data_IF_632196832755
#
_entry.id   IF_632196832755
#
_cell.length_a   1.000
_cell.length_b   1.000
_cell.length_c   1.000
_cell.angle_alpha   90.00
_cell.angle_beta   90.00
_cell.angle_gamma   90.00
#
_symmetry.space_group_name_H-M   'P 1'
#
loop_
_entity.id
_entity.type
_entity.pdbx_description
1 polymer ?
#
# COMPACT_ATOMS: atom_id res chain seq x y z
N UNK A 1 18.53 19.41 -15.83
CA UNK A 1 18.39 20.48 -14.51
C UNK A 1 16.71 20.58 -14.29
N UNK A 2 16.42 20.62 -12.95
CA UNK A 2 15.16 20.64 -12.71
C UNK A 2 14.34 21.92 -13.02
N UNK A 3 13.02 21.57 -13.67
CA UNK A 3 12.83 22.64 -14.35
C UNK A 3 12.33 24.36 -13.19
N UNK A 4 12.14 23.88 -12.14
CA UNK A 4 12.20 24.76 -11.02
C UNK A 4 13.31 25.73 -10.82
N UNK A 5 14.33 25.38 -10.94
CA UNK A 5 15.10 25.97 -10.75
C UNK A 5 15.48 27.16 -11.54
N UNK A 6 15.68 26.89 -12.84
CA UNK A 6 15.93 28.01 -13.62
C UNK A 6 15.01 29.03 -13.56
N UNK A 7 13.72 29.11 -13.08
CA UNK A 7 13.54 30.07 -12.63
C UNK A 7 13.85 31.27 -12.13
N UNK A 8 14.64 31.57 -11.18
CA UNK A 8 15.14 32.52 -9.96
C UNK A 8 16.60 33.08 -10.20
N UNK A 9 17.87 32.85 -11.23
CA UNK A 9 18.30 33.53 -11.35
C UNK A 9 19.00 33.95 -12.80
N UNK A 10 17.90 33.66 -14.03
CA UNK A 10 18.44 34.21 -15.31
C UNK A 10 17.72 35.90 -15.24
N UNK A 11 17.31 36.33 -14.40
CA UNK A 11 17.47 37.52 -14.28
C UNK A 11 17.82 38.63 -14.37
N UNK A 12 18.45 40.08 -14.94
CA UNK A 12 19.31 41.18 -14.81
C UNK A 12 19.80 41.11 -13.12
N UNK A 13 21.21 41.62 -13.22
CA UNK A 13 21.46 42.22 -12.11
C UNK A 13 20.93 43.21 -11.13
N UNK A 14 19.68 43.42 -10.81
CA UNK A 14 18.89 44.14 -9.86
C UNK A 14 19.10 43.78 -8.53
N UNK A 15 20.25 44.36 -7.79
CA UNK A 15 19.95 43.70 -6.01
C UNK A 15 19.06 44.45 -5.80
N UNK A 16 18.15 43.35 -4.23
CA UNK A 16 17.08 43.96 -4.10
C UNK A 16 17.91 44.47 -2.78
N UNK A 17 16.78 45.13 -1.94
CA UNK A 17 16.98 45.25 -0.44
C UNK A 17 16.34 44.12 0.39
N UNK A 18 17.24 43.62 1.14
CA UNK A 18 16.83 42.83 2.06
C UNK A 18 16.02 43.25 3.12
N UNK A 19 14.79 42.91 4.00
CA UNK A 19 14.52 42.88 4.92
C UNK A 19 15.53 42.99 6.17
N UNK A 20 15.26 43.54 7.19
CA UNK A 20 15.77 43.51 8.74
C UNK A 20 15.81 41.98 9.10
N UNK A 21 14.25 41.24 8.97
CA UNK A 21 14.41 40.42 9.72
C UNK A 21 15.05 39.00 8.58
N UNK A 22 15.32 39.22 7.67
CA UNK A 22 16.17 38.18 7.21
C UNK A 22 17.27 38.15 7.06
N UNK A 23 18.10 39.39 7.51
CA UNK A 23 19.52 39.86 7.74
C UNK A 23 19.50 39.28 9.37
N UNK A 24 18.55 39.56 9.93
CA UNK A 24 18.92 39.14 11.70
C UNK A 24 18.91 37.20 11.75
N UNK A 25 18.16 36.64 10.29
CA UNK A 25 18.08 35.58 10.44
C UNK A 25 19.63 34.70 9.93
N UNK A 26 20.25 35.80 9.38
CA UNK A 26 21.62 34.76 8.86
C UNK A 26 22.29 35.29 9.50
N UNK A 27 22.36 36.46 10.19
CA UNK A 27 23.64 36.98 11.38
C UNK A 27 23.63 36.03 12.54
N UNK A 28 22.25 35.61 13.44
CA UNK A 28 22.09 34.37 14.22
C UNK A 28 22.48 33.16 14.12
N UNK A 29 22.22 32.94 12.47
CA UNK A 29 23.46 31.73 11.73
C UNK A 29 24.32 31.07 12.07
N UNK A 30 24.64 30.22 13.13
CA UNK A 30 25.99 29.48 13.39
C UNK A 30 26.72 28.99 12.29
N UNK A 31 27.30 30.15 11.74
CA UNK A 31 28.45 29.64 10.37
C UNK A 31 29.33 30.58 9.72
N UNK A 32 29.74 30.02 9.04
CA UNK A 32 31.18 31.11 8.90
C UNK A 32 30.94 32.54 7.89
N UNK A 33 31.58 33.43 8.51
CA UNK A 33 31.30 34.98 8.02
C UNK A 33 31.60 35.30 6.10
N UNK A 34 32.22 34.36 5.31
CA UNK A 34 31.69 33.79 3.75
C UNK A 34 30.80 33.36 3.91
N UNK A 35 29.88 32.39 4.14
CA UNK A 35 28.56 31.77 3.88
C UNK A 35 27.97 32.68 4.33
N UNK A 36 28.03 33.37 5.07
CA UNK A 36 26.60 34.61 5.22
C UNK A 36 26.82 35.37 4.53
N UNK A 37 27.91 35.95 3.93
CA UNK A 37 28.47 36.85 2.98
C UNK A 37 27.54 36.25 1.24
N UNK A 38 27.46 35.01 1.21
CA UNK A 38 26.90 34.24 0.02
C UNK A 38 25.70 33.99 -0.37
N UNK A 39 25.04 34.08 1.36
CA UNK A 39 23.39 34.00 1.13
C UNK A 39 22.97 35.53 1.15
N UNK A 40 23.81 36.33 1.76
CA UNK A 40 23.20 37.85 1.62
C UNK A 40 23.22 38.31 0.17
N UNK A 41 24.24 37.55 -0.61
CA UNK A 41 24.62 38.28 -1.88
C UNK A 41 23.24 37.49 -2.58
N UNK A 42 22.95 36.07 -2.33
CA UNK A 42 22.22 35.66 -3.35
C UNK A 42 21.01 35.91 -2.84
N UNK A 43 20.26 35.68 -1.55
CA UNK A 43 18.77 36.28 -1.53
C UNK A 43 18.58 37.96 -1.88
N UNK A 44 19.61 38.87 -2.11
CA UNK A 44 19.59 40.26 -2.60
C UNK A 44 19.42 40.06 -4.07
N UNK A 45 20.02 38.85 -4.91
CA UNK A 45 19.61 39.00 -6.32
C UNK A 45 18.39 37.86 -6.69
N UNK A 46 17.74 37.50 -5.74
CA UNK A 46 16.49 36.77 -6.24
C UNK A 46 15.39 37.58 -5.70
N UNK A 47 15.90 38.76 -4.60
CA UNK A 47 14.83 39.24 -4.30
C UNK A 47 13.47 38.92 -2.97
N UNK A 48 14.70 38.04 -1.86
CA UNK A 48 13.77 37.58 -0.73
C UNK A 48 13.13 38.56 0.00
N UNK A 49 11.68 38.47 0.01
CA UNK A 49 10.89 39.48 0.57
C UNK A 49 10.66 39.03 2.06
N UNK A 50 10.34 37.26 2.74
CA UNK A 50 10.15 36.53 3.45
C UNK A 50 10.69 35.03 3.79
N UNK A 51 10.92 34.73 5.14
CA UNK A 51 11.61 33.26 5.50
C UNK A 51 10.27 32.26 4.77
N UNK A 52 9.44 32.51 4.50
CA UNK A 52 8.82 31.60 4.09
C UNK A 52 8.39 31.01 2.40
N UNK A 53 9.25 32.36 1.28
CA UNK A 53 9.29 31.31 0.68
C UNK A 53 10.45 31.10 0.37
N UNK A 54 11.33 30.68 1.39
CA UNK A 54 12.79 29.66 1.38
C UNK A 54 12.07 28.29 1.44
N UNK A 55 11.96 27.66 0.23
CA UNK A 55 11.53 26.38 0.05
C UNK A 55 12.53 25.55 -0.42
N UNK A 56 12.19 24.43 -1.15
CA UNK A 56 13.73 23.95 -1.86
C UNK A 56 14.06 23.95 -3.12
N UNK A 57 13.07 24.32 -4.04
CA UNK A 57 13.02 25.46 -5.53
C UNK A 57 14.04 26.14 -5.09
N UNK A 58 14.22 27.09 -4.23
CA UNK A 58 15.03 27.69 -4.14
C UNK A 58 16.43 27.72 -3.50
N UNK A 59 16.73 26.64 -2.75
CA UNK A 59 17.51 25.57 -2.16
C UNK A 59 18.32 25.42 -3.36
N UNK A 60 17.95 24.90 -4.24
CA UNK A 60 18.31 24.32 -5.78
C UNK A 60 19.02 25.65 -6.57
N UNK A 61 18.17 26.96 -6.46
CA UNK A 61 18.61 27.39 -7.25
C UNK A 61 20.00 28.05 -6.79
N UNK A 62 20.23 28.08 -5.21
CA UNK A 62 21.29 28.63 -4.41
C UNK A 62 22.55 27.87 -4.55
N UNK A 63 22.20 26.16 -4.92
CA UNK A 63 23.34 25.21 -4.95
C UNK A 63 23.82 25.30 -6.44
N UNK A 64 22.95 25.65 -7.28
CA UNK A 64 23.25 26.26 -8.75
C UNK A 64 24.07 27.39 -8.79
N UNK A 65 23.84 28.71 -8.04
CA UNK A 65 24.45 29.51 -7.59
C UNK A 65 25.98 29.79 -7.24
N UNK A 66 26.00 28.81 -6.15
CA UNK A 66 27.18 28.51 -5.45
C UNK A 66 28.15 27.92 -6.76
N UNK A 67 27.64 27.11 -7.37
CA UNK A 67 28.33 26.21 -8.35
C UNK A 67 28.62 26.83 -9.42
N UNK A 68 27.71 27.07 -10.57
CA UNK A 68 28.12 28.07 -11.78
C UNK A 68 28.37 29.23 -11.57
N UNK A 69 28.11 30.43 -10.81
CA UNK A 69 27.93 31.49 -10.71
C UNK A 69 29.45 31.68 -9.94
N UNK A 70 29.33 31.41 -8.64
CA UNK A 70 30.88 31.43 -7.64
C UNK A 70 31.64 30.51 -7.54
N UNK A 71 31.45 29.47 -8.23
CA UNK A 71 32.77 28.16 -8.71
C UNK A 71 33.07 27.56 -7.30
N UNK A 72 32.41 27.27 -6.31
CA UNK A 72 33.01 26.78 -5.59
C UNK A 72 32.94 25.24 -5.37
N UNK A 73 34.36 24.80 -5.00
CA UNK A 73 34.26 23.26 -4.92
C UNK A 73 33.29 23.03 -3.81
N UNK A 74 33.27 23.37 -2.48
CA UNK A 74 32.75 22.78 -1.51
C UNK A 74 31.44 23.56 -1.16
N UNK A 75 30.66 23.26 -1.56
CA UNK A 75 28.65 23.86 -1.25
C UNK A 75 27.70 23.78 -0.12
N UNK A 76 28.68 22.55 0.72
CA UNK A 76 28.15 21.81 1.57
C UNK A 76 27.44 22.38 2.93
N UNK A 77 28.68 23.43 3.33
CA UNK A 77 28.57 24.35 4.33
C UNK A 77 27.69 25.19 4.32
N UNK A 78 26.99 26.14 3.01
CA UNK A 78 26.69 26.71 2.41
C UNK A 78 24.56 26.50 2.32
N UNK A 79 24.89 24.80 2.13
CA UNK A 79 23.57 24.51 1.84
C UNK A 79 23.14 24.25 3.04
N UNK A 80 23.91 23.77 3.97
CA UNK A 80 23.73 23.51 5.21
C UNK A 80 22.92 25.10 6.39
N UNK A 81 23.60 26.05 5.75
CA UNK A 81 23.36 27.12 6.75
C UNK A 81 21.92 27.87 6.06
N UNK A 82 21.57 27.50 4.79
CA UNK A 82 20.23 27.75 4.00
C UNK A 82 19.79 26.76 4.96
N UNK A 83 19.42 25.37 5.18
CA UNK A 83 18.70 24.77 5.13
C UNK A 83 18.77 24.99 7.35
N UNK A 84 19.43 25.68 7.47
CA UNK A 84 19.40 25.54 9.16
C UNK A 84 18.63 27.11 9.38
N UNK A 85 18.43 28.17 8.34
CA UNK A 85 17.83 29.13 8.63
C UNK A 85 16.76 29.05 8.04
N UNK A 86 15.85 28.34 7.19
CA UNK A 86 14.69 27.57 6.98
C UNK A 86 14.21 26.61 8.04
N UNK A 87 15.07 26.04 8.81
CA UNK A 87 14.52 24.98 10.19
C UNK A 87 14.25 25.97 11.37
N UNK A 88 14.83 27.50 11.50
CA UNK A 88 14.75 27.97 12.83
C UNK A 88 13.76 28.78 12.31
N UNK A 89 13.08 29.04 11.46
CA UNK A 89 11.74 29.77 11.09
C UNK A 89 10.80 28.98 11.06
N UNK A 90 10.66 27.51 10.73
CA UNK A 90 9.92 26.59 11.23
C UNK A 90 9.85 26.45 12.45
N UNK A 91 10.78 25.90 13.16
CA UNK A 91 10.66 26.25 14.85
C UNK A 91 9.46 27.13 15.34
N UNK A 92 10.21 28.43 14.85
CA UNK A 92 9.64 29.54 15.47
C UNK A 92 8.08 29.78 15.01
N UNK A 93 7.43 29.73 13.96
CA UNK A 93 6.03 29.51 12.98
C UNK A 93 5.48 28.06 13.89
N UNK A 94 6.23 27.11 14.55
CA UNK A 94 5.07 25.89 15.13
C UNK A 94 4.76 26.67 16.67
N UNK A 95 5.58 27.76 17.20
CA UNK A 95 5.17 28.18 18.96
C UNK A 95 3.72 28.74 18.72
N UNK A 96 3.02 29.23 17.24
CA UNK A 96 2.26 29.97 17.39
C UNK A 96 1.02 28.99 16.69
N UNK A 97 -0.74 29.40 16.92
CA UNK A 97 -1.78 28.28 15.74
C UNK A 97 -1.75 28.60 14.18
N UNK A 98 -1.76 29.83 14.03
CA UNK A 98 -1.75 30.34 12.89
C UNK A 98 -0.46 29.95 12.18
N UNK A 99 0.84 29.97 12.75
CA UNK A 99 1.82 29.95 11.91
C UNK A 99 1.88 27.76 12.04
N UNK A 100 1.59 26.77 13.19
CA UNK A 100 1.31 25.43 12.87
C UNK A 100 -0.06 25.29 11.33
N UNK A 101 -0.83 26.30 10.95
CA UNK A 101 -1.38 26.00 10.07
C UNK A 101 -0.71 26.39 9.11
N UNK A 102 0.29 27.46 8.69
CA UNK A 102 0.78 27.27 7.56
C UNK A 102 2.03 26.65 7.52
N UNK A 103 2.78 26.05 8.41
CA UNK A 103 3.72 24.99 8.04
C UNK A 103 2.98 23.93 7.53
N UNK A 104 1.49 23.61 7.96
CA UNK A 104 1.56 22.06 7.98
C UNK A 104 0.94 22.00 6.34
N UNK A 105 1.84 20.62 5.89
CA UNK A 105 1.64 20.23 4.68
C UNK A 105 0.33 20.13 4.04
N UNK A 106 0.17 20.41 2.76
CA UNK A 106 -0.96 20.04 2.22
C UNK A 106 -0.66 19.69 0.80
N UNK A 107 -1.35 19.05 0.04
CA UNK A 107 -1.29 18.80 -1.58
C UNK A 107 -1.39 19.99 -1.85
N UNK A 108 -0.53 20.52 -2.74
CA UNK A 108 -0.69 21.93 -3.91
C UNK A 108 0.46 21.43 -4.85
N UNK A 109 0.33 21.83 -5.80
CA UNK A 109 1.60 21.87 -6.96
C UNK A 109 2.61 22.46 -6.34
N UNK A 110 3.33 22.10 -5.60
CA UNK A 110 5.09 22.26 -4.83
C UNK A 110 5.71 21.61 -4.69
N UNK A 111 6.82 21.70 -4.61
CA UNK A 111 7.92 20.78 -4.21
C UNK A 111 7.95 20.55 -2.58
N UNK A 112 7.83 19.38 -1.88
CA UNK A 112 8.10 19.29 -0.87
C UNK A 112 9.52 18.66 -0.37
N UNK A 113 9.95 19.04 0.77
CA UNK A 113 11.26 18.43 1.00
C UNK A 113 11.30 18.34 2.36
N UNK A 114 11.40 16.61 2.87
CA UNK A 114 11.29 16.21 4.11
C UNK A 114 11.86 17.01 5.49
N UNK A 115 13.45 17.50 5.04
CA UNK A 115 13.99 18.46 5.92
C UNK A 115 13.50 19.67 6.55
N UNK A 116 12.28 19.67 6.14
CA UNK A 116 11.60 21.10 6.32
C UNK A 116 10.07 20.57 6.87
N UNK A 117 9.93 19.35 7.21
CA UNK A 117 8.59 19.23 7.84
C UNK A 117 8.02 19.64 9.02
N UNK A 118 6.92 20.13 9.32
CA UNK A 118 6.58 20.85 10.42
C UNK A 118 7.25 19.70 11.93
N UNK A 119 6.99 18.32 11.78
CA UNK A 119 7.31 17.78 12.66
C UNK A 119 9.25 17.75 13.08
N UNK A 120 9.15 18.34 14.14
CA UNK A 120 10.93 18.49 14.39
C UNK A 120 11.91 17.53 14.42
N UNK A 121 11.29 16.13 15.23
CA UNK A 121 11.94 14.92 15.47
C UNK A 121 12.02 13.97 13.99
N UNK A 122 10.85 14.38 13.37
CA UNK A 122 10.62 13.59 11.26
C UNK A 122 12.29 14.68 10.82
N UNK A 123 12.16 15.81 10.84
CA UNK A 123 13.39 16.91 10.16
C UNK A 123 14.49 16.89 10.91
N UNK A 124 14.78 16.22 11.67
CA UNK A 124 16.13 15.64 12.48
C UNK A 124 16.64 14.43 12.20
N UNK A 125 15.72 13.41 11.91
CA UNK A 125 15.66 12.13 11.55
C UNK A 125 16.39 12.23 10.41
N UNK A 126 16.04 13.28 9.01
CA UNK A 126 16.50 12.81 7.92
C UNK A 126 17.88 13.90 8.15
N UNK A 127 18.24 15.08 8.86
CA UNK A 127 19.58 16.03 8.58
C UNK A 127 20.46 15.33 8.57
N UNK A 128 21.04 14.30 9.02
CA UNK A 128 22.19 13.36 8.59
C UNK A 128 22.55 12.59 6.99
N UNK A 129 21.55 12.56 6.65
CA UNK A 129 21.27 11.40 5.06
C UNK A 129 22.21 12.47 4.05
N UNK A 130 22.83 12.01 3.91
CA UNK A 130 23.71 11.87 2.46
C UNK A 130 23.44 12.53 0.91
N UNK A 131 22.43 11.73 1.31
CA UNK A 131 21.79 12.05 -0.70
C UNK A 131 20.06 12.23 -0.18
N UNK A 132 19.95 13.77 -0.54
CA UNK A 132 19.33 14.24 0.26
C UNK A 132 17.84 14.51 -1.23
N UNK A 133 18.21 13.68 -2.11
CA UNK A 133 17.34 13.53 -3.40
C UNK A 133 16.24 12.43 -3.09
N UNK A 134 16.17 11.54 -2.12
CA UNK A 134 14.78 10.93 -1.61
C UNK A 134 13.99 11.76 -1.14
N UNK A 135 14.44 12.72 0.01
CA UNK A 135 13.42 13.61 0.46
C UNK A 135 12.46 14.43 0.05
N UNK A 136 12.76 14.46 -1.41
CA UNK A 136 12.06 16.00 -2.56
C UNK A 136 10.94 15.05 -3.02
N UNK A 137 10.09 15.92 -2.84
CA UNK A 137 8.70 15.02 -3.27
C UNK A 137 7.91 16.12 -4.02
N UNK A 138 8.15 15.89 -5.73
CA UNK A 138 7.64 16.91 -6.76
C UNK A 138 6.18 16.78 -7.24
N UNK A 139 5.48 17.43 -6.29
CA UNK A 139 4.02 17.20 -7.29
C UNK A 139 3.53 18.55 -8.48
N UNK A 140 4.47 19.23 -8.55
CA UNK A 140 4.90 20.04 -10.00
C UNK A 140 4.26 19.26 -11.03
N UNK A 141 5.20 18.01 -11.44
CA UNK A 141 4.72 17.19 -12.38
C UNK A 141 4.01 17.06 -12.84
N UNK A 142 3.49 17.02 -14.50
CA UNK A 142 2.17 16.25 -14.84
C UNK A 142 1.72 15.31 -14.56
N UNK A 143 0.80 15.20 -13.66
CA UNK A 143 0.37 13.98 -13.13
C UNK A 143 -1.09 14.14 -12.89
N UNK A 144 -2.32 12.96 -12.85
CA UNK A 144 -3.50 13.05 -12.57
C UNK A 144 -3.43 13.87 -11.00
N UNK A 145 -4.29 14.33 -10.71
CA UNK A 145 -4.48 15.31 -9.61
C UNK A 145 -4.79 13.87 -8.30
N UNK A 146 -5.68 12.84 -8.46
CA UNK A 146 -6.01 11.68 -7.97
C UNK A 146 -4.67 11.14 -7.54
N UNK A 147 -3.46 10.84 -8.82
CA UNK A 147 -2.63 9.75 -8.47
C UNK A 147 -1.37 10.90 -7.31
N UNK A 148 -1.53 11.93 -7.62
CA UNK A 148 -1.02 13.17 -6.50
C UNK A 148 -1.52 12.93 -5.23
N UNK A 149 -2.82 12.79 -5.15
CA UNK A 149 -3.33 12.43 -3.67
C UNK A 149 -3.33 11.26 -3.22
N UNK A 150 -3.04 10.64 -3.73
CA UNK A 150 -2.68 8.77 -3.15
C UNK A 150 -1.35 8.94 -2.68
N UNK A 151 -0.64 9.36 -3.56
CA UNK A 151 0.88 9.62 -3.19
C UNK A 151 1.09 10.35 -1.93
N UNK A 152 0.47 11.36 -1.82
CA UNK A 152 0.70 12.67 -0.95
C UNK A 152 0.10 11.59 0.56
N UNK A 153 -0.97 11.33 0.37
CA UNK A 153 -1.49 10.40 1.43
C UNK A 153 -0.76 9.24 2.08
N UNK A 154 -0.32 8.60 1.36
CA UNK A 154 0.67 7.07 1.45
C UNK A 154 1.96 7.85 1.98
N UNK A 155 2.63 9.12 1.67
CA UNK A 155 3.37 9.71 2.31
C UNK A 155 3.80 10.30 3.73
N UNK A 156 2.23 10.97 3.71
CA UNK A 156 2.01 11.61 5.54
C UNK A 156 1.58 9.98 6.37
N UNK A 157 1.07 8.67 5.55
CA UNK A 157 1.48 8.03 6.62
C UNK A 157 2.31 7.24 6.66
N UNK A 158 3.75 7.24 5.68
CA UNK A 158 4.29 6.54 6.31
C UNK A 158 5.68 7.75 6.72
N UNK A 159 5.76 8.95 6.99
CA UNK A 159 6.21 9.66 8.05
C UNK A 159 6.00 9.70 9.76
N UNK A 160 4.27 8.96 9.45
CA UNK A 160 3.37 9.39 10.84
C UNK A 160 4.14 7.60 11.83
N UNK A 161 4.32 6.46 10.67
CA UNK A 161 4.36 5.36 10.79
C UNK A 161 5.72 5.48 12.14
N UNK A 162 5.46 4.63 13.22
CA UNK A 162 6.27 4.28 13.94
C UNK A 162 7.20 3.14 13.95
N UNK A 163 7.88 3.61 12.88
CA UNK A 163 9.30 2.51 12.88
C UNK A 163 10.60 2.95 12.74
N UNK A 164 11.53 1.99 12.60
CA UNK A 164 12.90 3.14 12.48
C UNK A 164 13.60 3.96 10.84
N UNK A 165 14.22 4.58 11.57
CA UNK A 165 14.45 5.37 10.14
C UNK A 165 15.19 4.48 8.91
N UNK A 166 15.78 4.06 8.77
CA UNK A 166 16.32 3.23 7.91
C UNK A 166 15.29 2.03 7.57
N UNK A 167 14.15 2.04 7.73
CA UNK A 167 12.42 1.04 7.06
C UNK A 167 12.17 2.22 6.59
N UNK A 168 11.73 3.52 7.41
CA UNK A 168 10.93 4.76 6.97
C UNK A 168 11.89 5.19 5.46
N UNK A 169 12.81 5.30 5.67
CA UNK A 169 13.92 5.42 4.47
C UNK A 169 13.82 4.56 3.19
N UNK A 170 13.51 3.26 3.48
CA UNK A 170 13.56 2.22 2.57
C UNK A 170 11.63 2.76 1.83
N UNK A 171 10.48 2.73 2.71
CA UNK A 171 9.15 3.31 2.35
C UNK A 171 9.54 4.16 1.26
N UNK A 172 10.30 5.68 1.81
CA UNK A 172 10.23 6.55 0.72
C UNK A 172 10.42 6.31 -0.29
N UNK A 173 11.89 5.56 -0.56
CA UNK A 173 12.34 5.31 -1.53
C UNK A 173 11.73 4.86 -2.77
N UNK A 174 11.01 3.86 -2.18
CA UNK A 174 10.07 2.63 -2.55
C UNK A 174 8.60 3.70 -3.41
N UNK A 175 7.73 4.51 -2.68
CA UNK A 175 7.03 5.14 -2.75
C UNK A 175 7.18 6.31 -3.99
N UNK A 176 8.53 6.69 -3.68
CA UNK A 176 9.46 7.82 -5.10
C UNK A 176 9.26 7.18 -6.74
N UNK A 177 9.53 5.74 -6.34
CA UNK A 177 10.25 5.07 -7.40
C UNK A 177 8.76 4.92 -8.11
N UNK A 178 7.83 4.41 -7.31
CA UNK A 178 6.25 3.78 -7.65
C UNK A 178 5.50 5.02 -8.36
N UNK A 179 6.02 6.51 -7.45
CA UNK A 179 5.15 7.95 -8.31
C UNK A 179 5.89 8.03 -9.67
N UNK A 180 7.19 8.22 -9.83
CA UNK A 180 7.94 8.18 -10.84
C UNK A 180 7.33 7.11 -12.06
N UNK A 181 7.19 5.95 -11.55
CA UNK A 181 6.53 4.82 -12.20
C UNK A 181 5.41 5.21 -13.20
N UNK A 182 4.43 5.50 -11.93
CA UNK A 182 2.71 5.72 -12.41
C UNK A 182 3.34 7.24 -13.51
N UNK A 183 3.84 8.07 -13.19
CA UNK A 183 3.98 9.34 -14.16
C UNK A 183 4.14 9.28 -15.19
N UNK A 184 4.88 7.93 -15.39
CA UNK A 184 6.32 7.56 -17.12
C UNK A 184 5.15 6.46 -17.81
N UNK A 185 4.02 5.94 -17.21
CA UNK A 185 3.06 5.21 -17.96
C UNK A 185 1.74 5.36 -17.80
N UNK A 186 1.57 6.36 -17.28
CA UNK A 186 0.43 7.44 -17.10
C UNK A 186 -0.87 6.45 -16.40
N UNK A 187 -0.63 5.97 -15.24
CA UNK A 187 -1.39 4.96 -14.16
C UNK A 187 -1.89 6.31 -13.72
N UNK A 188 -3.51 6.63 -13.39
CA UNK A 188 -3.97 7.71 -13.03
C UNK A 188 -4.39 7.13 -11.65
N UNK A 189 -4.47 5.76 -11.45
CA UNK A 189 -5.04 5.64 -10.10
C UNK A 189 -4.25 3.94 -9.57
N UNK A 190 -3.47 4.03 -8.52
CA UNK A 190 -2.75 3.13 -7.88
C UNK A 190 -3.99 1.73 -7.32
N UNK A 191 -4.85 2.16 -7.08
CA UNK A 191 -5.80 0.98 -6.88
C UNK A 191 -6.07 0.04 -8.20
N UNK A 192 -6.41 0.51 -9.17
CA UNK A 192 -6.45 -0.02 -10.22
C UNK A 192 -5.24 -0.56 -10.86
N UNK A 193 -4.00 -0.34 -10.46
CA UNK A 193 -3.13 -1.58 -11.12
C UNK A 193 -3.06 -2.57 -11.07
N UNK A 194 -3.08 -3.65 -11.69
CA UNK A 194 -3.21 -4.71 -12.66
C UNK A 194 -2.24 -5.75 -12.30
N UNK A 195 -2.00 -7.20 -12.31
CA UNK A 195 -0.47 -8.01 -12.13
C UNK A 195 0.14 -7.64 -13.41
N UNK A 196 -0.23 -7.28 -14.84
CA UNK A 196 1.04 -7.07 -15.55
C UNK A 196 1.66 -5.34 -15.36
N UNK A 197 0.71 -4.68 -15.04
CA UNK A 197 1.10 -3.35 -14.43
C UNK A 197 2.46 -3.06 -13.12
N UNK A 198 1.61 -4.57 -12.47
CA UNK A 198 2.78 -5.10 -10.85
C UNK A 198 4.06 -5.59 -11.34
N UNK A 199 4.24 -6.61 -12.62
CA UNK A 199 5.07 -7.07 -12.80
C UNK A 199 5.87 -6.01 -13.96
N UNK A 200 5.57 -5.21 -14.46
CA UNK A 200 5.67 -4.05 -15.22
C UNK A 200 6.92 -3.09 -14.33
N UNK A 201 5.84 -2.59 -13.12
CA UNK A 201 7.09 -1.93 -11.83
C UNK A 201 8.29 -3.05 -11.52
N UNK A 202 7.76 -4.25 -10.91
CA UNK A 202 9.16 -5.39 -10.87
C UNK A 202 10.07 -4.88 -11.56
N UNK A 203 9.52 -4.88 -13.24
CA UNK A 203 10.65 -4.92 -14.03
C UNK A 203 11.44 -3.86 -14.29
N UNK A 204 11.12 -2.49 -13.93
CA UNK A 204 11.36 -1.26 -14.04
C UNK A 204 12.16 -0.85 -12.59
N UNK A 205 12.00 -1.55 -11.32
CA UNK A 205 12.72 -1.50 -10.29
C UNK A 205 14.23 -2.50 -10.66
N UNK A 206 13.97 -3.57 -11.41
CA UNK A 206 15.21 -4.25 -12.23
C UNK A 206 16.23 -3.47 -13.18
N UNK A 207 15.94 -2.79 -13.83
CA UNK A 207 16.71 -1.98 -14.92
C UNK A 207 17.29 -1.01 -14.72
N UNK A 208 16.75 -0.34 -13.18
CA UNK A 208 17.21 1.33 -13.16
C UNK A 208 17.32 1.60 -11.80
N UNK A 209 17.16 0.56 -10.65
CA UNK A 209 17.20 1.09 -8.94
C UNK A 209 17.90 0.05 -8.13
N UNK A 210 17.46 -1.60 -8.19
CA UNK A 210 17.79 -2.66 -7.43
C UNK A 210 18.40 -3.46 -8.19
N UNK A 211 19.71 -3.77 -7.74
CA UNK A 211 21.14 -4.94 -8.09
C UNK A 211 20.81 -6.21 -7.56
N UNK A 212 19.27 -6.32 -6.29
CA UNK A 212 19.35 -7.81 -6.10
C UNK A 212 17.68 -7.98 -5.79
N UNK A 213 17.66 -8.95 -5.64
CA UNK A 213 16.08 -9.32 -5.54
C UNK A 213 15.08 -8.76 -4.34
N UNK A 214 15.89 -8.83 -2.88
CA UNK A 214 16.06 -8.47 -1.49
C UNK A 214 15.71 -6.58 -1.39
N UNK A 215 16.66 -6.14 -2.17
CA UNK A 215 16.29 -4.84 -2.19
C UNK A 215 14.75 -4.22 -3.30
N UNK A 216 14.78 -4.89 -4.30
CA UNK A 216 13.46 -5.28 -5.34
C UNK A 216 12.58 -5.24 -4.00
N UNK A 217 12.19 -6.40 -3.39
CA UNK A 217 10.81 -6.85 -2.53
C UNK A 217 10.69 -6.14 -1.60
N UNK A 218 11.60 -4.99 -1.29
CA UNK A 218 11.54 -4.17 -0.27
C UNK A 218 11.24 -2.92 -0.81
N UNK A 219 11.46 -2.53 -2.08
CA UNK A 219 10.54 -1.23 -2.87
C UNK A 219 9.21 -1.70 -3.17
N UNK A 220 8.97 -3.04 -3.63
CA UNK A 220 7.60 -3.48 -3.90
C UNK A 220 6.55 -3.37 -2.82
N UNK A 221 7.12 -3.18 -1.37
CA UNK A 221 6.61 -3.25 -0.42
C UNK A 221 5.63 -1.94 -0.51
N UNK A 222 6.41 -0.52 -1.28
CA UNK A 222 5.70 0.49 -1.09
C UNK A 222 4.38 0.73 -1.53
N UNK A 223 4.17 -0.42 -2.81
CA UNK A 223 2.85 -0.51 -3.92
C UNK A 223 2.09 -1.13 -2.76
N UNK A 224 2.08 -1.92 -1.83
CA UNK A 224 1.39 -2.43 -1.32
C UNK A 224 1.11 -1.55 -0.31
N UNK A 225 1.86 -0.61 0.53
CA UNK A 225 1.83 -0.10 1.30
C UNK A 225 0.74 1.00 1.16
N UNK A 226 0.81 1.66 -0.33
CA UNK A 226 0.56 2.93 -0.82
C UNK A 226 -1.38 2.51 -1.20
N UNK A 227 -1.55 1.09 -1.77
CA UNK A 227 -2.88 0.78 -1.94
C UNK A 227 -3.49 0.56 0.02
N UNK A 228 -3.06 0.20 0.47
CA UNK A 228 -3.53 -0.37 1.26
C UNK A 228 -4.06 0.72 2.48
N UNK A 229 -2.69 1.99 2.38
CA UNK A 229 -3.35 3.56 2.82
C UNK A 229 -4.65 3.97 2.21
N UNK A 230 -4.26 3.87 0.98
CA UNK A 230 -5.73 4.29 0.04
C UNK A 230 -7.13 4.40 0.23
N UNK A 231 -6.98 2.88 0.42
CA UNK A 231 -8.34 1.67 0.43
C UNK A 231 -8.94 2.06 1.83
N UNK A 232 -8.18 2.26 2.94
CA UNK A 232 -8.41 2.35 4.31
C UNK A 232 -8.66 3.74 5.03
N UNK A 233 -8.40 4.75 4.12
CA UNK A 233 -8.51 6.15 4.42
C UNK A 233 -9.23 6.81 3.51
N UNK A 234 -9.37 6.36 2.64
CA UNK A 234 -11.00 6.79 1.53
C UNK A 234 -12.16 6.91 2.70
N UNK A 235 -13.11 8.25 2.51
CA UNK A 235 -13.99 8.39 2.98
C UNK A 235 -15.43 7.18 2.56
N UNK A 236 -14.90 6.89 1.10
CA UNK A 236 -16.09 5.35 0.81
C UNK A 236 -14.63 4.60 0.35
N UNK A 237 -15.67 3.47 0.48
CA UNK A 237 -15.10 2.06 -0.09
C UNK A 237 -14.71 2.38 -1.80
N UNK A 238 -13.66 1.97 -2.10
CA UNK A 238 -13.48 2.01 -3.50
C UNK A 238 -13.85 0.62 -3.95
N UNK A 239 -14.35 0.39 -4.08
CA UNK A 239 -14.94 -0.78 -4.92
C UNK A 239 -14.77 -1.24 -6.39
N UNK A 240 -13.89 -0.32 -6.90
CA UNK A 240 -13.58 -0.52 -8.00
C UNK A 240 -11.85 -0.86 -8.16
N UNK A 241 -11.04 -0.58 -7.05
CA UNK A 241 -10.08 -1.26 -6.55
C UNK A 241 -9.54 -2.64 -6.69
N UNK A 242 -8.36 -2.62 -7.37
CA UNK A 242 -8.14 -4.08 -7.79
C UNK A 242 -7.86 -4.82 -6.77
N UNK A 243 -7.54 -4.85 -5.50
CA UNK A 243 -7.49 -5.42 -4.33
C UNK A 243 -8.19 -4.33 -3.04
N UNK A 244 -8.72 -5.55 -2.52
CA UNK A 244 -9.99 -5.28 -1.40
C UNK A 244 -9.64 -5.22 -0.06
N UNK A 245 -9.39 -4.81 0.80
CA UNK A 245 -8.84 -4.70 2.43
C UNK A 245 -9.92 -5.30 3.27
N UNK A 246 -9.75 -6.26 3.96
CA UNK A 246 -11.13 -6.47 4.55
C UNK A 246 -11.57 -5.92 5.51
N UNK A 247 -10.71 -5.35 6.54
CA UNK A 247 -10.78 -4.87 7.56
C UNK A 247 -11.62 -3.57 7.68
N UNK A 248 -11.64 -3.04 5.92
CA UNK A 248 -12.59 -2.18 5.63
C UNK A 248 -13.76 -2.42 5.41
N UNK A 249 -14.17 -4.02 4.97
CA UNK A 249 -15.37 -4.00 4.85
C UNK A 249 -16.75 -4.24 5.50
N UNK A 250 -16.33 -4.08 6.56
CA UNK A 250 -16.80 -3.98 8.16
C UNK A 250 -17.79 -5.08 8.52
N UNK A 251 -17.46 -6.12 7.78
CA UNK A 251 -18.35 -7.33 8.30
C UNK A 251 -18.27 -7.44 9.28
N UNK A 252 -19.59 -8.10 9.64
CA UNK A 252 -20.33 -8.81 11.15
C UNK A 252 -19.02 -9.67 11.29
N UNK A 253 -18.65 -9.60 12.83
CA UNK A 253 -17.74 -10.61 13.67
C UNK A 253 -18.39 -11.76 13.84
N UNK A 254 -19.42 -12.44 13.57
CA UNK A 254 -19.83 -13.72 13.16
C UNK A 254 -19.49 -14.74 11.87
N UNK A 255 -19.28 -13.72 11.01
CA UNK A 255 -18.97 -13.81 9.57
C UNK A 255 -17.40 -14.47 9.16
N UNK A 256 -16.75 -13.32 10.31
CA UNK A 256 -15.64 -13.64 10.31
C UNK A 256 -14.91 -14.73 10.87
N UNK A 257 -14.05 -15.80 10.65
CA UNK A 257 -13.34 -16.82 11.12
C UNK A 257 -12.01 -16.33 11.73
N UNK A 258 -11.86 -15.63 13.41
CA UNK A 258 -10.91 -15.17 14.04
C UNK A 258 -9.20 -15.83 13.86
N UNK A 259 -9.18 -17.01 13.58
CA UNK A 259 -8.09 -17.84 13.37
C UNK A 259 -7.73 -17.55 11.62
N UNK A 260 -8.64 -16.88 10.45
CA UNK A 260 -8.72 -16.63 8.63
C UNK A 260 -7.23 -15.64 8.78
N UNK A 261 -5.88 -16.06 7.97
CA UNK A 261 -5.41 -15.58 7.57
C UNK A 261 -5.61 -14.10 6.41
N UNK A 262 -6.73 -14.92 5.85
CA UNK A 262 -6.75 -13.77 4.69
C UNK A 262 -7.26 -12.54 5.10
N UNK A 263 -7.11 -11.43 4.79
CA UNK A 263 -6.63 -9.96 4.71
C UNK A 263 -6.79 -9.35 3.89
N UNK A 264 -7.29 -9.79 2.25
CA UNK A 264 -7.27 -9.04 1.52
C UNK A 264 -7.91 -10.04 0.26
N UNK A 265 -8.81 -9.29 -0.91
CA UNK A 265 -9.97 -9.82 -2.16
C UNK A 265 -8.71 -9.56 -2.87
N UNK A 266 -7.96 -10.28 -4.00
CA UNK A 266 -7.45 -9.79 -5.01
C UNK A 266 -8.03 -10.41 -6.21
N UNK A 267 -8.22 -9.16 -7.44
CA UNK A 267 -8.55 -9.34 -8.25
C UNK A 267 -7.59 -8.74 -9.49
N UNK A 268 -6.42 -8.42 -9.56
CA UNK A 268 -5.82 -8.21 -9.86
C UNK A 268 -4.89 -9.09 -11.26
N UNK A 269 -5.50 -10.46 -11.06
CA UNK A 269 -4.97 -11.69 -11.94
C UNK A 269 -5.77 -11.45 -12.88
N UNK A 270 -6.84 -11.11 -12.69
CA UNK A 270 -7.62 -11.21 -13.75
C UNK A 270 -7.70 -10.03 -15.10
N UNK A 271 -7.11 -10.43 -16.62
CA UNK A 271 -6.35 -9.39 -17.42
C UNK A 271 -7.49 -8.69 -17.84
N UNK A 272 -8.85 -9.53 -18.54
CA UNK A 272 -9.84 -8.44 -18.85
C UNK A 272 -10.82 -7.72 -17.85
N UNK A 273 -10.18 -6.45 -18.31
CA UNK A 273 -11.34 -5.59 -17.69
C UNK A 273 -12.62 -5.57 -17.35
N UNK A 274 -13.57 -5.99 -18.17
CA UNK A 274 -15.09 -6.78 -18.14
C UNK A 274 -15.00 -7.82 -17.05
N UNK A 275 -14.22 -8.50 -17.35
CA UNK A 275 -14.34 -10.02 -16.86
C UNK A 275 -14.24 -9.54 -14.77
N UNK A 276 -13.13 -8.75 -14.79
CA UNK A 276 -13.12 -8.30 -13.61
C UNK A 276 -14.28 -7.55 -12.67
N UNK A 277 -14.15 -6.65 -13.65
CA UNK A 277 -15.44 -5.66 -13.18
C UNK A 277 -16.93 -6.77 -12.97
N UNK A 278 -16.99 -8.03 -13.64
CA UNK A 278 -18.21 -8.90 -13.25
C UNK A 278 -17.69 -9.27 -11.92
N UNK A 279 -16.24 -9.68 -11.75
CA UNK A 279 -15.77 -10.39 -10.62
C UNK A 279 -16.17 -9.58 -9.07
N UNK A 280 -15.81 -8.11 -9.18
CA UNK A 280 -15.72 -7.18 -8.19
C UNK A 280 -17.27 -7.20 -7.99
N UNK A 281 -17.95 -7.18 -9.03
CA UNK A 281 -19.81 -6.71 -8.93
C UNK A 281 -20.18 -8.41 -8.10
N UNK A 282 -19.72 -9.34 -8.36
CA UNK A 282 -20.39 -10.80 -7.58
C UNK A 282 -19.97 -10.39 -6.23
N UNK A 283 -18.05 -10.07 -5.61
CA UNK A 283 -18.05 -10.05 -4.79
C UNK A 283 -18.52 -8.93 -3.99
N UNK A 284 -19.13 -7.91 -4.12
CA UNK A 284 -19.98 -6.81 -3.44
C UNK A 284 -20.87 -7.15 -3.07
N UNK A 285 -21.63 -8.09 -4.16
CA UNK A 285 -23.38 -8.46 -3.27
C UNK A 285 -22.64 -9.91 -2.40
N UNK A 286 -22.13 -10.64 -2.58
CA UNK A 286 -21.91 -11.95 -1.58
C UNK A 286 -21.32 -10.92 -0.15
N UNK A 287 -20.58 -9.65 -0.59
CA UNK A 287 -20.04 -9.33 0.79
C UNK A 287 -20.90 -8.51 1.43
N UNK A 288 -22.05 -7.47 0.91
CA UNK A 288 -22.73 -6.54 0.83
C UNK A 288 -24.12 -7.31 1.27
N UNK A 289 -24.55 -8.12 0.83
CA UNK A 289 -26.49 -8.67 1.00
C UNK A 289 -26.14 -10.26 1.39
N UNK A 290 -25.15 -10.97 1.27
CA UNK A 290 -25.43 -12.26 1.48
C UNK A 290 -24.95 -12.42 3.07
N UNK A 291 -25.71 -13.33 3.82
CA UNK A 291 -25.38 -13.28 5.51
C UNK A 291 -24.31 -14.77 5.27
N UNK A 292 -23.69 -14.85 4.38
CA UNK A 292 -23.13 -15.95 4.46
C UNK A 292 -21.52 -16.11 5.19
N UNK A 293 -20.67 -17.09 5.81
CA UNK A 293 -19.44 -16.42 6.58
C UNK A 293 -18.58 -16.59 5.50
N UNK A 294 -17.70 -14.80 5.42
CA UNK A 294 -16.70 -14.69 4.91
C UNK A 294 -15.89 -15.78 3.86
N UNK A 295 -15.67 -17.08 4.93
CA UNK A 295 -13.93 -17.59 4.08
C UNK A 295 -15.07 -19.06 3.37
N UNK A 296 -16.47 -18.72 3.11
CA UNK A 296 -16.99 -19.71 2.00
C UNK A 296 -16.86 -19.22 1.42
N UNK A 297 -17.21 -17.51 1.35
CA UNK A 297 -17.77 -16.59 -0.05
C UNK A 297 -15.97 -16.80 -0.65
N UNK A 298 -14.96 -16.29 0.27
CA UNK A 298 -13.37 -16.25 -0.36
C UNK A 298 -12.90 -17.40 -1.09
N UNK A 299 -13.65 -18.81 -0.62
CA UNK A 299 -13.25 -19.82 -1.12
C UNK A 299 -14.05 -20.07 -2.43
N UNK A 300 -15.28 -20.07 -2.59
CA UNK A 300 -16.32 -19.90 -3.70
C UNK A 300 -15.67 -18.86 -4.88
N UNK A 301 -15.45 -17.32 -4.28
CA UNK A 301 -14.48 -16.75 -5.43
C UNK A 301 -13.15 -17.13 -5.97
N UNK A 302 -12.43 -17.94 -5.38
CA UNK A 302 -11.39 -18.53 -5.83
C UNK A 302 -11.53 -19.82 -6.98
N UNK A 303 -12.20 -19.93 -6.88
CA UNK A 303 -12.87 -20.76 -7.72
C UNK A 303 -13.54 -20.17 -8.86
N UNK A 304 -14.25 -18.96 -8.99
CA UNK A 304 -14.28 -18.34 -9.81
C UNK A 304 -13.58 -17.54 -10.60
N UNK A 305 -12.41 -17.05 -9.58
CA UNK A 305 -11.15 -16.42 -10.33
C UNK A 305 -10.10 -17.25 -11.20
N UNK A 306 -10.31 -18.56 -10.66
CA UNK A 306 -9.92 -18.76 -11.90
C UNK A 306 -9.91 -19.12 -12.75
N UNK A 307 -11.14 -19.87 -13.27
CA UNK A 307 -11.98 -19.74 -14.14
C UNK A 307 -11.56 -18.65 -15.07
N UNK A 308 -12.08 -16.98 -14.49
CA UNK A 308 -11.77 -16.10 -15.16
C UNK A 308 -10.83 -15.32 -15.65
N UNK A 309 -9.66 -16.17 -14.69
CA UNK A 309 -8.27 -15.85 -15.23
C UNK A 309 -7.89 -16.48 -16.61
N UNK A 310 -8.21 -17.70 -16.31
CA UNK A 310 -8.05 -18.75 -17.91
C UNK A 310 -8.80 -17.95 -19.15
N UNK A 311 -10.68 -17.42 -18.99
CA UNK A 311 -10.88 -17.29 -19.84
C UNK A 311 -10.69 -15.91 -20.22
N UNK A 312 -9.91 -14.78 -19.36
CA UNK A 312 -9.07 -13.95 -19.82
C UNK A 312 -7.83 -13.94 -20.74
N UNK A 313 -7.59 -15.20 -20.18
CA UNK A 313 -6.11 -15.36 -21.06
C UNK A 313 -6.30 -15.95 -22.74
N UNK A 314 -7.56 -16.71 -22.73
CA UNK A 314 -8.45 -16.74 -23.87
C UNK A 314 -9.39 -15.45 -24.66
N UNK A 315 -8.60 -14.18 -24.02
CA UNK A 315 -9.27 -13.26 -24.79
C UNK A 315 -11.36 -13.16 -24.72
N UNK A 316 -11.82 -13.76 -23.73
CA UNK A 316 -12.97 -13.95 -24.09
C UNK A 316 -13.46 -13.35 -22.98
N UNK A 317 -14.69 -12.54 -22.99
CA UNK A 317 -16.15 -11.99 -22.22
C UNK A 317 -16.37 -13.22 -21.56
N UNK A 318 -17.03 -13.67 -20.02
CA UNK A 318 -17.33 -14.31 -19.65
C UNK A 318 -18.95 -14.32 -20.23
N UNK A 319 -19.68 -12.93 -20.11
CA UNK A 319 -20.94 -12.82 -20.87
C UNK A 319 -21.36 -13.50 -22.48
N UNK A 320 -20.58 -13.65 -22.93
CA UNK A 320 -20.24 -14.79 -24.36
C UNK A 320 -19.75 -15.81 -24.16
N UNK A 321 -19.29 -16.24 -22.97
CA UNK A 321 -19.05 -17.70 -22.90
C UNK A 321 -20.42 -18.64 -23.03
N UNK A 322 -19.61 -19.66 -23.74
CA UNK A 322 -20.11 -21.30 -24.45
C UNK A 322 -19.98 -22.09 -23.36
N UNK A 323 -21.24 -23.16 -23.63
CA UNK A 323 -20.71 -24.65 -22.98
C UNK A 323 -19.79 -24.88 -23.56
N UNK A 324 -19.29 -24.95 -24.88
CA UNK A 324 -18.11 -25.49 -24.93
C UNK A 324 -16.46 -24.83 -24.24
N UNK A 325 -16.64 -23.65 -24.09
CA UNK A 325 -15.66 -23.21 -23.36
C UNK A 325 -15.48 -23.73 -21.29
N UNK A 326 -16.61 -23.66 -21.25
CA UNK A 326 -16.98 -24.17 -19.76
C UNK A 326 -16.32 -25.84 -19.87
N UNK A 327 -16.57 -26.58 -20.42
CA UNK A 327 -16.29 -28.06 -20.63
C UNK A 327 -14.61 -27.74 -21.47
N UNK A 328 -13.98 -27.01 -22.25
CA UNK A 328 -12.54 -27.28 -22.00
C UNK A 328 -12.26 -26.53 -20.75
N UNK A 329 -12.68 -25.43 -19.68
CA UNK A 329 -12.30 -25.08 -18.91
C UNK A 329 -12.45 -26.45 -17.50
N UNK A 330 -13.38 -27.39 -17.72
CA UNK A 330 -13.54 -28.71 -16.88
C UNK A 330 -12.52 -29.40 -17.27
N UNK A 331 -11.88 -29.73 -18.62
CA UNK A 331 -11.01 -30.61 -19.12
C UNK A 331 -9.99 -30.15 -18.40
N UNK A 332 -9.47 -28.97 -18.73
CA UNK A 332 -8.14 -28.34 -17.86
C UNK A 332 -7.63 -28.51 -16.64
N UNK A 333 -8.68 -28.29 -15.73
CA UNK A 333 -8.68 -28.69 -14.32
C UNK A 333 -8.83 -30.13 -14.51
N UNK A 334 -9.07 -30.93 -14.97
CA UNK A 334 -9.31 -32.56 -14.84
C UNK A 334 -7.69 -33.00 -14.71
N UNK A 335 -7.03 -32.60 -16.23
CA UNK A 335 -5.27 -32.54 -16.14
C UNK A 335 -4.72 -32.47 -15.09
N UNK A 336 -4.81 -30.89 -14.53
CA UNK A 336 -4.46 -30.77 -12.95
C UNK A 336 -4.44 -32.06 -11.33
N UNK A 337 -5.09 -33.22 -12.05
CA UNK A 337 -5.46 -34.72 -11.05
C UNK A 337 -6.36 -34.09 -9.81
N UNK A 338 -7.44 -33.31 -9.75
CA UNK A 338 -7.97 -32.86 -8.83
C UNK A 338 -8.92 -33.97 -8.18
N UNK A 339 -9.43 -34.10 -6.87
CA UNK A 339 -10.34 -34.57 -6.65
C UNK A 339 -11.84 -34.39 -6.90
N UNK A 340 -12.96 -35.34 -7.07
CA UNK A 340 -14.15 -35.49 -7.64
C UNK A 340 -14.54 -34.42 -6.24
N UNK A 341 -14.45 -34.08 -5.16
CA UNK A 341 -15.31 -33.43 -4.27
C UNK A 341 -14.82 -31.69 -4.96
N UNK A 342 -13.77 -31.55 -5.78
CA UNK A 342 -12.82 -30.65 -5.67
C UNK A 342 -13.76 -29.63 -7.17
N UNK A 343 -13.26 -30.76 -7.61
CA UNK A 343 -14.24 -30.74 -9.28
C UNK A 343 -15.81 -30.16 -9.12
N UNK A 344 -16.44 -30.85 -8.13
CA UNK A 344 -17.83 -30.69 -7.67
C UNK A 344 -17.68 -29.25 -7.07
N UNK A 345 -16.93 -28.69 -6.51
CA UNK A 345 -16.82 -27.49 -6.10
C UNK A 345 -16.82 -26.39 -7.01
N UNK A 346 -16.08 -26.73 -7.65
CA UNK A 346 -15.77 -25.55 -9.20
C UNK A 346 -17.45 -25.85 -9.79
N UNK A 347 -17.87 -26.61 -10.38
CA UNK A 347 -18.93 -27.14 -10.75
C UNK A 347 -20.13 -25.53 -9.99
N UNK A 348 -20.42 -26.27 -9.08
CA UNK A 348 -21.28 -25.29 -7.91
C UNK A 348 -20.70 -23.99 -7.44
N UNK A 349 -19.23 -23.29 -8.16
CA UNK A 349 -19.11 -22.18 -8.39
C UNK A 349 -19.51 -20.94 -8.98
N UNK A 350 -19.07 -21.77 -10.16
CA UNK A 350 -19.54 -21.41 -11.54
C UNK A 350 -21.10 -21.65 -11.57
N UNK A 351 -21.99 -22.04 -11.38
CA UNK A 351 -23.23 -22.42 -11.03
C UNK A 351 -23.95 -20.90 -10.56
N UNK A 352 -23.13 -20.31 -9.10
CA UNK A 352 -23.77 -19.69 -8.59
C UNK A 352 -23.29 -18.22 -9.48
N UNK A 353 -22.20 -18.42 -9.61
CA UNK A 353 -21.75 -16.94 -10.56
C UNK A 353 -22.40 -16.70 -11.80
N UNK A 354 -22.92 -17.59 -12.38
CA UNK A 354 -23.74 -17.79 -13.74
C UNK A 354 -25.17 -17.40 -13.44
N UNK A 355 -25.78 -18.14 -12.56
CA UNK A 355 -26.67 -17.44 -11.48
C UNK A 355 -26.90 -16.11 -11.11
N UNK A 356 -26.36 -15.29 -10.84
CA UNK A 356 -25.96 -14.02 -10.20
C UNK A 356 -25.71 -13.50 -11.55
N UNK A 357 -25.21 -14.06 -12.80
CA UNK A 357 -25.31 -12.65 -14.27
C UNK A 357 -26.44 -12.87 -14.26
N UNK A 358 -27.44 -13.86 -14.87
CA UNK A 358 -28.22 -14.05 -14.95
C UNK A 358 -29.43 -12.64 -14.43
N UNK A 359 -29.31 -13.07 -12.74
CA UNK A 359 -30.15 -12.59 -12.04
C UNK A 359 -29.99 -10.95 -12.36
N UNK A 360 -29.12 -10.27 -12.42
CA UNK A 360 -28.58 -8.66 -12.97
C UNK A 360 -28.63 -8.69 -14.36
N UNK A 361 -28.73 -9.53 -15.05
CA UNK A 361 -29.41 -9.10 -16.19
C UNK A 361 -28.32 -8.99 -17.05
N UNK A 362 -26.90 -9.34 -16.79
CA UNK A 362 -25.38 -9.37 -17.94
C UNK A 362 -25.60 -10.37 -18.29
N UNK A 363 -26.44 -11.72 -18.29
CA UNK A 363 -26.95 -12.87 -19.12
C UNK A 363 -28.15 -13.20 -19.40
N UNK A 364 -28.32 -13.77 -20.16
CA UNK A 364 -30.44 -14.36 -20.50
C UNK A 364 -30.36 -15.64 -19.83
N UNK A 365 -29.23 -16.88 -20.02
CA UNK A 365 -29.33 -18.18 -19.47
C UNK A 365 -28.01 -17.85 -18.81
N UNK A 366 -27.77 -19.33 -18.03
CA UNK A 366 -26.75 -20.17 -17.67
C UNK A 366 -26.06 -20.59 -18.80
N UNK A 367 -24.71 -21.04 -19.17
CA UNK A 367 -23.86 -21.38 -20.92
C UNK A 367 -24.13 -22.40 -20.70
N UNK A 368 -24.40 -23.75 -19.49
CA UNK A 368 -24.12 -24.68 -19.30
C UNK A 368 -25.24 -25.41 -18.48
N UNK A 369 -25.37 -26.75 -18.27
CA UNK A 369 -26.00 -27.60 -17.04
C UNK A 369 -25.28 -27.94 -16.36
N UNK A 370 -24.85 -27.78 -15.02
CA UNK A 370 -24.19 -28.02 -14.27
C UNK A 370 -24.75 -29.68 -13.38
N UNK A 371 -25.49 -30.12 -13.59
CA UNK A 371 -26.13 -31.28 -13.12
C UNK A 371 -25.56 -32.21 -14.17
N UNK A 372 -25.31 -32.29 -15.31
CA UNK A 372 -24.54 -33.46 -16.36
C UNK A 372 -23.13 -33.38 -15.96
N UNK A 373 -21.92 -32.57 -15.39
CA UNK A 373 -21.14 -32.87 -15.08
C UNK A 373 -20.49 -32.82 -13.31
N UNK A 374 -21.70 -33.09 -12.66
CA UNK A 374 -21.65 -33.50 -11.24
C UNK A 374 -20.87 -34.96 -11.34
N UNK A 375 -19.83 -35.36 -10.78
CA UNK A 375 -19.41 -36.63 -10.10
C UNK A 375 -19.67 -37.18 -9.03
N UNK A 376 -19.66 -38.48 -8.93
CA UNK A 376 -19.51 -39.20 -7.71
C UNK A 376 -18.48 -39.24 -6.44
N UNK A 377 -19.02 -38.32 -5.73
CA UNK A 377 -17.79 -38.16 -4.78
C UNK A 377 -18.20 -39.43 -4.18
N UNK A 378 -16.76 -40.32 -3.67
CA UNK A 378 -16.51 -41.52 -3.16
C UNK A 378 -15.55 -40.80 -2.25
N UNK A 379 -16.30 -40.50 -0.45
CA UNK A 379 -15.63 -40.54 1.07
C UNK A 379 -14.94 -41.48 1.29
N UNK A 380 -13.50 -40.83 0.96
CA UNK A 380 -12.52 -41.71 1.63
C UNK A 380 -12.06 -41.17 2.74
N UNK A 381 -12.42 -42.39 3.62
CA UNK A 381 -12.40 -41.81 5.30
C UNK A 381 -10.62 -42.55 5.74
N UNK A 382 -10.29 -41.53 6.04
CA UNK A 382 -8.73 -41.71 6.89
C UNK A 382 -9.41 -41.66 7.93
N UNK A 383 -8.81 -43.08 8.79
CA UNK A 383 -8.82 -42.97 10.37
C UNK A 383 -7.90 -41.88 10.56
N UNK A 384 -7.79 -41.16 11.28
CA UNK A 384 -7.02 -39.88 11.78
C UNK A 384 -6.94 -40.51 13.71
N UNK A 385 -7.44 -41.88 14.45
CA UNK A 385 -7.70 -41.77 15.34
C UNK A 385 -6.16 -42.08 16.01
N UNK A 386 -5.48 -41.64 17.14
CA UNK A 386 -4.40 -41.88 17.64
C UNK A 386 -4.46 -43.14 18.35
N UNK A 387 -3.54 -43.69 18.28
CA UNK A 387 -3.38 -45.37 19.32
C UNK A 387 -3.69 -44.60 20.58
N UNK A 388 -4.05 -45.86 21.73
CA UNK A 388 -3.93 -45.31 23.23
C UNK A 388 -2.88 -45.14 23.96
N UNK A 389 -1.38 -45.70 22.90
CA UNK A 389 -0.25 -45.99 23.45
C UNK A 389 0.36 -44.48 23.29
N UNK A 390 0.08 -43.63 21.94
CA UNK A 390 0.14 -42.62 21.75
C UNK A 390 -0.15 -41.52 22.91
N UNK A 391 -1.89 -41.83 23.28
CA UNK A 391 -2.33 -40.40 23.72
C UNK A 391 -1.80 -40.77 25.23
N UNK A 392 -1.11 -41.91 25.69
CA UNK A 392 -0.72 -41.50 27.28
C UNK A 392 0.55 -41.37 27.52
N UNK A 393 1.62 -41.58 26.05
CA UNK A 393 2.43 -40.45 25.90
C UNK A 393 2.97 -39.12 25.97
N UNK A 394 1.58 -38.46 25.46
CA UNK A 394 1.52 -37.58 24.99
C UNK A 394 0.81 -36.72 26.58
N UNK A 395 -0.26 -37.70 27.19
CA UNK A 395 -0.20 -37.06 28.57
C UNK A 395 0.81 -37.01 29.45
N UNK A 396 1.31 -37.87 29.23
CA UNK A 396 2.51 -38.05 30.24
C UNK A 396 3.52 -37.02 30.16
N UNK A 397 3.64 -36.71 29.11
CA UNK A 397 4.74 -35.41 28.89
C UNK A 397 3.96 -33.68 28.67
N UNK A 398 3.20 -33.74 28.83
CA UNK A 398 1.95 -32.59 28.56
C UNK A 398 2.77 -31.34 30.08
N UNK A 399 3.44 -31.96 30.92
CA UNK A 399 4.39 -31.20 32.17
C UNK A 399 5.38 -30.44 31.08
N UNK A 400 6.14 -31.14 30.40
CA UNK A 400 7.12 -30.41 29.57
C UNK A 400 6.48 -29.01 28.64
N UNK A 401 5.29 -28.86 28.54
CA UNK A 401 4.86 -27.69 27.90
C UNK A 401 4.54 -26.65 28.85
N UNK A 402 4.50 -25.09 28.20
CA UNK A 402 4.38 -23.83 29.24
C UNK A 402 2.45 -23.93 29.45
N UNK A 403 2.46 -23.54 30.57
CA UNK A 403 1.20 -23.61 30.70
C UNK A 403 -0.12 -23.56 30.56
N UNK A 404 0.03 -22.17 29.89
CA UNK A 404 -0.80 -22.18 28.28
C UNK A 404 -1.29 -23.18 27.46
N UNK A 405 0.06 -24.00 26.83
CA UNK A 405 0.04 -24.68 25.69
C UNK A 405 -0.65 -25.99 26.33
N UNK A 406 -0.33 -26.42 27.73
CA UNK A 406 -0.94 -27.08 28.22
C UNK A 406 -2.48 -26.81 28.09
N UNK A 407 -2.97 -26.02 28.93
CA UNK A 407 -4.41 -25.52 28.93
C UNK A 407 -5.24 -26.01 27.85
N UNK A 408 -4.53 -25.10 26.85
CA UNK A 408 -5.15 -25.14 25.18
C UNK A 408 -5.09 -26.65 24.82
N UNK A 409 -4.16 -27.72 24.92
CA UNK A 409 -4.26 -28.30 24.67
C UNK A 409 -5.49 -29.75 25.74
N UNK A 410 -5.74 -29.75 26.68
CA UNK A 410 -6.25 -30.19 27.56
C UNK A 410 -7.58 -29.80 26.75
N UNK A 411 -7.96 -28.45 26.55
CA UNK A 411 -9.33 -28.17 25.90
C UNK A 411 -9.35 -28.50 24.50
N UNK A 412 -9.00 -28.71 23.86
CA UNK A 412 -9.15 -29.72 22.58
C UNK A 412 -9.63 -31.03 22.86
N UNK A 413 -8.66 -32.00 23.80
CA UNK A 413 -8.46 -33.27 24.12
C UNK A 413 -9.62 -33.27 25.23
N UNK A 414 -9.92 -32.78 26.22
CA UNK A 414 -11.06 -32.38 27.01
C UNK A 414 -12.90 -32.98 26.10
N UNK A 415 -12.69 -31.92 25.57
CA UNK A 415 -13.65 -30.95 25.16
C UNK A 415 -14.16 -31.45 23.34
N UNK A 416 -13.15 -31.60 23.13
CA UNK A 416 -13.14 -32.03 21.10
C UNK A 416 -13.46 -30.79 20.69
N UNK A 417 -12.86 -29.40 21.37
CA UNK A 417 -13.13 -28.51 20.32
C UNK A 417 -11.86 -28.31 19.13
N UNK A 418 -12.59 -27.37 18.62
CA UNK A 418 -11.26 -27.13 17.26
C UNK A 418 -10.56 -25.94 17.80
N UNK A 419 -9.49 -25.86 17.50
CA UNK A 419 -7.98 -24.94 17.28
C UNK A 419 -9.19 -23.52 17.80
N UNK A 420 -9.68 -22.65 16.56
CA UNK A 420 -10.40 -21.85 16.01
C UNK A 420 -11.52 -21.52 17.27
N UNK A 421 -12.10 -22.73 17.81
CA UNK A 421 -12.60 -22.11 19.28
C UNK A 421 -12.34 -22.25 20.19
N UNK A 422 -11.30 -22.85 20.61
CA UNK A 422 -9.62 -22.63 21.87
C UNK A 422 -9.86 -21.48 21.82
N UNK A 423 -8.83 -20.91 20.30
CA UNK A 423 -8.65 -19.52 20.59
C UNK A 423 -9.39 -18.10 20.66
N UNK A 424 -10.65 -18.41 20.68
CA UNK A 424 -12.09 -17.67 20.77
C UNK A 424 -12.90 -18.09 21.95
N UNK A 425 -12.23 -18.80 22.86
CA UNK A 425 -13.18 -19.24 24.17
C UNK A 425 -12.59 -17.06 24.86
N UNK A 426 -14.34 -17.08 25.43
CA UNK A 426 -13.91 -15.81 26.04
C UNK A 426 -13.34 -16.55 27.47
N UNK A 427 -13.30 -15.17 28.72
CA UNK A 427 -12.72 -15.41 29.70
C UNK A 427 -13.53 -15.69 30.76
N UNK A 428 -14.95 -15.56 30.67
CA UNK A 428 -15.72 -16.01 31.06
C UNK A 428 -16.64 -17.22 30.70
N UNK A 429 -16.20 -18.23 30.02
CA UNK A 429 -16.74 -19.18 28.95
C UNK A 429 -16.84 -20.64 30.07
N UNK A 430 -16.80 -20.61 31.08
CA UNK A 430 -16.98 -21.56 31.88
C UNK A 430 -17.29 -20.84 33.28
N UNK A 431 -18.26 -21.83 33.96
CA UNK A 431 -19.16 -21.43 35.08
C UNK A 431 -18.94 -22.67 36.17
N UNK A 432 -18.64 -22.25 37.61
CA UNK A 432 -19.34 -23.58 37.97
C UNK A 432 -20.70 -23.82 38.53
N UNK A 433 -21.77 -24.36 38.37
CA UNK A 433 -22.59 -24.81 38.76
C UNK A 433 -22.39 -25.30 40.31
N UNK A 434 -23.13 -24.46 41.13
CA UNK A 434 -23.03 -24.26 42.69
C UNK A 434 -24.41 -25.63 42.59
N UNK A 435 -23.90 -26.98 43.17
CA UNK A 435 -24.65 -28.19 43.26
C UNK A 435 -24.93 -27.46 44.88
#
# INVERSE_FOLDING_TARGET
MPAYAAQYWRQEEKKYVLPDQIIEAIDSCETEAHTKKHLKQFFMTVGLQDLSEMDYPLREAYREYLTFHLHLKNITPHLRAYDRIKQAYIREQMTTLSGRQKCQWRLEEKVLFIPYHSDQKLAMEFDTVRHKANMVWDFTQPAPWHLKEQIFTTLNAILQESCRALKRSEHLTGLQNLYRFCVQNDIADIETIDAAQEQAFIHYLDSDIASDTKSQQRLMTALNICRKTVFLQNPEINWNANVWYVERLNLPKHRLNPSSSVTTISFKEISMPENRAYAKEYMKYQVGITGQAFGTIFTRYGLIQRFLIWLSEQEQNVCACTQQQIESYLDKIQEDGISDKFFNSHIAGLKNFFWFMVAHGHMKRIPFQPEFYQRKEIPQHHDRSVSPAVCEEVLGKLHLLPEHLRCMYLHLWCLGLRISEVCTLKGNAYYRQNQ
#
